data_IF_555016505239
#
_entry.id   IF_555016505239
#
_cell.length_a   1.000
_cell.length_b   1.000
_cell.length_c   1.000
_cell.angle_alpha   90.00
_cell.angle_beta   90.00
_cell.angle_gamma   90.00
#
_symmetry.space_group_name_H-M   'P 1'
#
loop_
_entity.id
_entity.type
_entity.pdbx_description
1 polymer ?
#
# COMPACT_ATOMS: atom_id res chain seq x y z
N UNK A 1 -9.11 -18.49 -4.94
CA UNK A 1 -9.67 -17.73 -3.79
C UNK A 1 -10.08 -18.69 -2.36
N UNK A 2 -10.30 -18.35 -1.63
CA UNK A 2 -10.19 -19.57 -0.52
C UNK A 2 -11.45 -19.60 0.45
N UNK A 3 -12.20 -20.71 0.81
CA UNK A 3 -13.80 -20.80 1.82
C UNK A 3 -13.33 -20.64 2.98
N UNK A 4 -14.19 -19.81 4.10
CA UNK A 4 -13.48 -20.02 5.32
C UNK A 4 -14.07 -21.06 6.03
N UNK A 5 -13.91 -22.21 5.87
CA UNK A 5 -14.07 -23.40 6.59
C UNK A 5 -12.89 -24.07 6.69
N UNK A 6 -13.19 -24.76 7.85
CA UNK A 6 -11.78 -25.24 8.83
C UNK A 6 -11.27 -26.28 7.87
N UNK A 7 -11.74 -26.70 7.19
CA UNK A 7 -10.76 -28.04 5.91
C UNK A 7 -9.88 -27.27 5.02
N UNK A 8 -10.39 -26.11 4.56
CA UNK A 8 -10.25 -25.17 3.35
C UNK A 8 -8.94 -24.30 3.74
N UNK A 9 -8.81 -23.88 5.20
CA UNK A 9 -8.01 -22.82 6.21
C UNK A 9 -6.85 -24.12 6.13
N UNK A 10 -7.06 -25.01 6.53
CA UNK A 10 -6.40 -26.13 7.02
C UNK A 10 -5.53 -26.95 5.62
N UNK A 11 -6.07 -27.20 4.30
CA UNK A 11 -5.44 -27.22 2.98
C UNK A 11 -4.65 -26.00 2.52
N UNK A 12 -4.74 -24.81 2.83
CA UNK A 12 -4.46 -23.89 2.29
C UNK A 12 -3.15 -23.33 3.51
N UNK A 13 -3.25 -23.68 4.73
CA UNK A 13 -1.90 -23.52 5.34
C UNK A 13 -0.94 -24.84 5.38
N UNK A 14 -1.53 -26.02 4.34
CA UNK A 14 -0.62 -26.93 4.29
C UNK A 14 0.31 -26.71 2.61
N UNK A 15 -0.75 -26.14 2.07
CA UNK A 15 -0.45 -25.46 0.52
C UNK A 15 1.28 -24.47 0.59
N UNK A 16 0.65 -23.16 1.42
CA UNK A 16 1.76 -22.05 1.73
C UNK A 16 2.75 -23.22 2.25
N UNK A 17 2.92 -23.84 3.43
CA UNK A 17 4.03 -24.55 4.23
C UNK A 17 4.92 -24.95 2.97
N UNK A 18 4.25 -25.72 1.78
CA UNK A 18 4.58 -26.56 1.04
C UNK A 18 5.37 -25.82 -0.38
N UNK A 19 4.85 -24.61 0.24
CA UNK A 19 5.73 -23.18 -1.13
C UNK A 19 6.74 -22.73 -0.07
N UNK A 20 7.17 -23.26 1.00
CA UNK A 20 8.26 -22.40 1.95
C UNK A 20 7.57 -21.55 2.77
N UNK A 21 6.38 -21.02 2.42
CA UNK A 21 5.93 -19.62 3.23
C UNK A 21 5.53 -20.06 4.75
N UNK A 22 5.39 -19.01 5.78
CA UNK A 22 4.99 -19.60 7.34
C UNK A 22 3.92 -18.45 7.23
N UNK A 23 3.28 -18.43 8.47
CA UNK A 23 2.47 -17.43 8.75
C UNK A 23 3.50 -16.34 9.75
N UNK A 24 2.93 -15.21 9.29
CA UNK A 24 3.49 -13.99 9.90
C UNK A 24 3.31 -14.19 11.91
N UNK A 25 1.99 -14.53 11.92
CA UNK A 25 1.58 -14.61 13.06
C UNK A 25 1.44 -15.84 13.26
N UNK A 26 2.10 -16.32 14.79
CA UNK A 26 2.18 -17.95 15.21
C UNK A 26 0.22 -18.16 15.33
N UNK A 27 -0.14 -18.57 14.68
CA UNK A 27 -1.78 -18.76 14.36
C UNK A 27 -2.10 -19.73 13.11
N UNK A 28 -2.65 -20.55 13.78
CA UNK A 28 -3.03 -22.19 12.89
C UNK A 28 -4.62 -22.01 12.26
N UNK A 29 -4.45 -22.78 11.04
CA UNK A 29 -5.52 -22.52 10.83
C UNK A 29 -7.33 -23.04 11.74
N UNK A 30 -6.96 -23.94 12.29
CA UNK A 30 -7.76 -24.31 13.73
C UNK A 30 -8.16 -22.89 14.32
N UNK A 31 -7.26 -21.96 14.81
CA UNK A 31 -6.93 -21.29 15.49
C UNK A 31 -7.67 -19.61 14.83
N UNK A 32 -7.68 -19.93 13.42
CA UNK A 32 -8.56 -18.89 12.86
C UNK A 32 -9.83 -19.05 12.20
N UNK A 33 -9.97 -20.02 11.93
CA UNK A 33 -11.34 -20.87 12.38
C UNK A 33 -11.82 -20.77 13.97
N UNK A 34 -11.73 -21.31 15.11
CA UNK A 34 -12.17 -21.02 16.24
C UNK A 34 -12.35 -19.27 16.83
N UNK A 35 -11.12 -18.35 16.90
CA UNK A 35 -11.52 -17.13 16.99
C UNK A 35 -11.46 -16.02 16.42
N UNK A 36 -12.27 -16.65 14.86
CA UNK A 36 -12.10 -15.69 14.11
C UNK A 36 -12.55 -14.28 14.29
N UNK A 37 -13.85 -14.39 15.05
CA UNK A 37 -14.83 -12.81 15.40
C UNK A 37 -13.59 -12.61 16.45
N UNK A 38 -12.83 -12.92 17.37
CA UNK A 38 -12.20 -12.56 18.24
C UNK A 38 -10.60 -11.98 17.57
N UNK A 39 -10.34 -12.41 16.47
CA UNK A 39 -9.26 -11.79 16.34
C UNK A 39 -9.78 -10.58 15.13
N UNK A 40 -11.05 -10.33 14.68
CA UNK A 40 -11.17 -9.59 13.30
C UNK A 40 -11.48 -8.21 14.56
N UNK A 41 -12.68 -8.44 15.79
CA UNK A 41 -12.61 -7.25 16.76
C UNK A 41 -12.06 -6.98 17.26
N UNK A 42 -11.39 -7.66 17.78
CA UNK A 42 -10.37 -7.27 19.40
C UNK A 42 -9.12 -7.15 18.85
N UNK A 43 -8.79 -7.80 17.54
CA UNK A 43 -7.51 -7.47 16.90
C UNK A 43 -7.06 -6.96 15.89
N UNK A 44 -8.15 -6.49 14.96
CA UNK A 44 -8.10 -5.64 14.24
C UNK A 44 -7.37 -6.85 12.90
N UNK A 45 -7.62 -7.97 13.02
CA UNK A 45 -7.22 -8.95 11.69
C UNK A 45 -7.54 -9.03 10.95
N UNK A 46 -7.31 -8.40 10.22
CA UNK A 46 -8.28 -8.53 8.78
C UNK A 46 -7.61 -9.95 7.39
N UNK A 47 -6.78 -9.92 7.93
CA UNK A 47 -5.90 -11.07 6.61
C UNK A 47 -4.94 -12.12 7.69
N UNK A 48 -4.62 -12.81 7.06
CA UNK A 48 -4.51 -14.04 7.88
C UNK A 48 -2.60 -13.93 6.43
N UNK A 49 -1.47 -13.56 7.15
CA UNK A 49 -0.48 -13.25 6.17
C UNK A 49 0.51 -14.87 5.77
N UNK A 50 1.10 -14.99 4.97
CA UNK A 50 2.07 -16.07 4.75
C UNK A 50 3.24 -15.45 4.39
N UNK A 51 4.29 -15.53 4.69
CA UNK A 51 5.32 -14.88 3.95
C UNK A 51 7.07 -15.47 4.01
N UNK A 52 7.73 -15.52 3.05
CA UNK A 52 8.84 -16.18 3.14
C UNK A 52 10.28 -15.26 3.82
N UNK A 53 10.46 -15.88 4.98
CA UNK A 53 11.75 -15.12 5.81
C UNK A 53 12.50 -14.94 4.95
N UNK A 54 13.27 -15.48 3.47
CA UNK A 54 14.33 -15.50 3.10
C UNK A 54 14.29 -14.49 1.92
N UNK A 55 12.64 -14.49 1.56
CA UNK A 55 12.07 -13.22 0.83
C UNK A 55 11.33 -12.23 0.86
N UNK A 56 10.95 -11.78 1.82
CA UNK A 56 9.60 -10.98 2.28
C UNK A 56 8.81 -10.07 1.30
N UNK A 57 9.34 -10.32 0.55
CA UNK A 57 8.48 -9.66 -0.69
C UNK A 57 7.47 -10.54 -1.62
N UNK A 58 7.53 -11.68 -1.08
CA UNK A 58 7.43 -13.41 -1.11
C UNK A 58 5.84 -13.40 -0.07
N UNK A 59 4.60 -12.67 -0.02
CA UNK A 59 4.15 -12.82 1.16
C UNK A 59 2.20 -12.93 0.19
N UNK A 60 1.56 -13.79 0.62
CA UNK A 60 0.47 -13.99 0.11
C UNK A 60 -0.51 -13.84 1.75
N UNK A 61 -1.79 -13.07 1.33
CA UNK A 61 -2.96 -12.41 2.12
C UNK A 61 -3.83 -13.27 2.38
N UNK A 62 -4.46 -14.06 3.06
CA UNK A 62 -5.71 -14.88 2.48
C UNK A 62 -6.46 -13.99 3.87
N UNK A 63 -7.52 -13.06 3.52
CA UNK A 63 -8.48 -12.61 3.53
C UNK A 63 -9.71 -13.45 4.90
N UNK A 64 -9.53 -13.13 5.65
CA UNK A 64 -10.51 -13.77 6.72
C UNK A 64 -11.15 -12.82 7.15
N UNK A 65 -11.80 -12.05 7.07
CA UNK A 65 -13.47 -11.48 7.56
C UNK A 65 -14.21 -11.40 6.11
N UNK A 66 -14.36 -11.63 4.89
CA UNK A 66 -15.11 -12.37 3.90
C UNK A 66 -14.88 -13.43 3.28
N UNK A 67 -16.10 -14.46 3.25
CA UNK A 67 -15.95 -15.49 2.46
C UNK A 67 -15.58 -15.73 0.58
N UNK A 68 -15.08 -16.21 0.46
CA UNK A 68 -15.35 -16.25 -1.14
C UNK A 68 -16.70 -15.70 -1.92
N UNK A 69 -17.51 -16.38 -1.07
CA UNK A 69 -19.28 -16.82 -1.63
C UNK A 69 -19.46 -15.68 -1.52
N UNK A 70 -19.22 -14.67 -0.96
CA UNK A 70 -19.68 -13.53 -0.93
C UNK A 70 -19.06 -12.72 -1.55
N UNK A 71 -18.16 -12.78 -2.88
CA UNK A 71 -17.46 -12.04 -3.24
C UNK A 71 -18.26 -12.22 -5.31
N UNK A 72 -18.09 -10.49 -5.60
CA UNK A 72 -18.34 -10.74 -7.13
C UNK A 72 -17.01 -10.92 -7.99
N UNK A 73 -16.56 -12.13 -8.32
CA UNK A 73 -16.12 -12.96 -8.93
C UNK A 73 -16.20 -12.55 -11.08
N UNK A 74 -14.91 -12.75 -11.54
CA UNK A 74 -14.82 -12.72 -13.02
C UNK A 74 -13.54 -13.33 -13.27
N UNK A 75 -13.44 -13.87 -14.53
CA UNK A 75 -12.51 -14.57 -15.12
C UNK A 75 -11.52 -14.00 -15.74
N UNK A 76 -10.33 -13.68 -15.43
CA UNK A 76 -9.39 -13.21 -16.72
C UNK A 76 -8.40 -14.22 -17.01
N UNK A 77 -8.41 -14.54 -18.38
CA UNK A 77 -7.21 -15.25 -18.79
C UNK A 77 -5.78 -14.38 -18.67
N UNK A 78 -4.75 -15.66 -18.25
CA UNK A 78 -3.36 -15.13 -18.25
C UNK A 78 -2.62 -16.29 -18.09
N UNK A 79 -1.34 -16.44 -19.56
CA UNK A 79 -0.80 -17.48 -19.39
C UNK A 79 -1.65 -18.88 -19.44
N UNK A 80 -2.16 -18.62 -20.80
CA UNK A 80 -3.56 -19.62 -21.29
C UNK A 80 -4.45 -20.64 -20.03
N UNK A 81 -4.36 -19.84 -18.87
CA UNK A 81 -5.21 -20.39 -17.77
C UNK A 81 -6.35 -19.16 -17.37
N UNK A 82 -7.78 -19.79 -16.65
CA UNK A 82 -8.23 -18.77 -16.39
C UNK A 82 -8.08 -18.58 -15.17
N UNK A 83 -8.09 -17.24 -14.64
CA UNK A 83 -8.07 -17.17 -12.83
C UNK A 83 -9.29 -16.46 -12.54
N UNK A 84 -9.77 -16.86 -11.32
CA UNK A 84 -10.99 -16.40 -10.67
C UNK A 84 -10.24 -15.07 -10.26
N UNK A 85 -10.87 -13.44 -10.23
CA UNK A 85 -10.44 -12.77 -10.08
C UNK A 85 -11.43 -11.69 -9.11
N UNK A 86 -11.73 -10.57 -8.25
CA UNK A 86 -12.15 -10.42 -7.94
C UNK A 86 -13.00 -9.42 -9.15
N UNK A 87 -14.29 -8.92 -9.40
CA UNK A 87 -14.43 -8.03 -10.44
C UNK A 87 -14.10 -6.79 -9.71
N UNK A 88 -13.95 -5.90 -10.52
CA UNK A 88 -13.49 -4.16 -10.10
C UNK A 88 -14.95 -3.47 -9.53
N UNK A 89 -15.43 -3.66 -9.41
CA UNK A 89 -16.88 -3.14 -8.41
C UNK A 89 -17.00 -3.99 -7.00
N UNK A 90 -16.85 -5.05 -7.33
CA UNK A 90 -16.50 -5.89 -5.53
C UNK A 90 -15.27 -5.52 -5.20
N UNK A 91 -13.69 -5.00 -5.93
CA UNK A 91 -12.45 -4.24 -5.40
C UNK A 91 -13.30 -3.22 -4.52
N UNK A 92 -14.29 -2.37 -5.19
CA UNK A 92 -14.31 -0.95 -4.36
C UNK A 92 -15.16 -1.37 -3.53
N UNK A 93 -15.73 -1.88 -3.80
CA UNK A 93 -16.61 -2.49 -2.37
C UNK A 93 -15.90 -2.56 -1.03
N UNK A 94 -15.19 -3.41 -1.15
CA UNK A 94 -14.22 -3.56 -0.21
C UNK A 94 -13.25 -2.58 0.23
N UNK A 95 -12.60 -2.11 -0.91
CA UNK A 95 -12.01 -0.84 -0.41
C UNK A 95 -12.79 0.40 0.27
N UNK A 96 -13.71 0.44 -0.18
CA UNK A 96 -14.55 1.37 0.49
C UNK A 96 -15.13 1.15 2.27
N UNK A 97 -14.86 -0.46 2.07
CA UNK A 97 -15.29 -0.67 3.80
C UNK A 97 -14.07 -1.23 4.56
N UNK A 98 -12.96 -1.15 3.92
CA UNK A 98 -11.51 -1.07 4.49
C UNK A 98 -11.07 0.31 5.33
N UNK A 99 -11.64 1.35 4.50
CA UNK A 99 -11.69 2.71 5.38
C UNK A 99 -10.48 3.47 5.16
N UNK A 100 -9.21 3.06 4.56
CA UNK A 100 -8.17 3.49 4.92
C UNK A 100 -7.72 4.52 3.58
N UNK A 101 -7.12 5.84 4.32
CA UNK A 101 -7.33 6.72 3.63
C UNK A 101 -6.55 6.93 2.15
N UNK A 102 -5.51 5.73 1.68
CA UNK A 102 -5.23 5.26 0.58
C UNK A 102 -5.80 4.78 -0.25
N UNK A 103 -6.92 3.27 0.45
CA UNK A 103 -8.35 3.02 0.54
C UNK A 103 -9.27 3.91 -0.89
N UNK A 104 -9.20 4.98 -0.32
CA UNK A 104 -10.50 6.14 -0.50
C UNK A 104 -10.02 6.53 -1.81
N UNK A 105 -8.59 7.07 -2.16
CA UNK A 105 -7.93 7.27 -3.36
C UNK A 105 -8.20 6.28 -4.09
N UNK A 106 -7.44 5.35 -4.11
CA UNK A 106 -7.91 4.15 -4.90
C UNK A 106 -9.25 3.46 -5.46
N UNK A 107 -10.42 3.81 -4.78
CA UNK A 107 -11.94 4.04 -4.76
C UNK A 107 -12.06 4.95 -5.81
N UNK A 108 -11.76 5.94 -5.80
CA UNK A 108 -11.68 7.30 -6.67
C UNK A 108 -11.58 6.78 -8.01
N UNK A 109 -9.97 6.38 -8.46
CA UNK A 109 -9.69 6.22 -9.27
C UNK A 109 -10.10 4.71 -10.13
N UNK A 110 -10.93 3.87 -9.30
CA UNK A 110 -11.19 2.76 -9.76
C UNK A 110 -12.68 3.24 -10.40
N UNK A 111 -13.72 4.56 -9.47
CA UNK A 111 -14.75 4.79 -10.15
C UNK A 111 -14.09 5.97 -11.82
N UNK A 112 -13.69 6.57 -11.81
CA UNK A 112 -13.01 6.93 -13.24
C UNK A 112 -12.57 6.17 -14.10
N UNK A 113 -12.01 4.77 -13.66
CA UNK A 113 -11.81 4.22 -15.12
C UNK A 113 -12.87 3.37 -15.46
N UNK A 114 -14.05 2.99 -14.48
CA UNK A 114 -15.70 2.73 -15.22
C UNK A 114 -16.52 3.56 -15.66
N UNK A 115 -15.94 5.06 -15.54
CA UNK A 115 -17.01 6.26 -16.30
C UNK A 115 -15.89 6.43 -17.65
N UNK A 116 -15.21 5.45 -18.18
CA UNK A 116 -15.07 4.71 -19.69
C UNK A 116 -13.64 6.25 -20.10
N UNK A 117 -13.17 6.89 -19.55
CA UNK A 117 -11.67 7.21 -19.92
C UNK A 117 -10.72 6.38 -19.99
N UNK A 118 -10.65 6.29 -20.95
CA UNK A 118 -8.96 5.06 -21.65
C UNK A 118 -7.87 5.77 -20.93
N UNK A 119 -7.24 4.95 -20.19
CA UNK A 119 -5.84 5.29 -19.77
C UNK A 119 -5.02 5.60 -21.37
N UNK A 120 -5.04 7.06 -21.63
CA UNK A 120 -3.45 7.87 -21.77
C UNK A 120 -2.63 7.60 -20.72
N UNK A 121 -2.09 8.05 -20.50
CA UNK A 121 -0.53 8.59 -20.09
C UNK A 121 -1.62 9.92 -19.71
N UNK A 122 -1.70 10.15 -18.54
CA UNK A 122 -2.13 11.58 -18.22
C UNK A 122 -0.59 12.65 -17.84
N UNK A 123 -0.56 13.20 -19.07
CA UNK A 123 -0.03 14.38 -18.13
C UNK A 123 -0.86 14.82 -17.65
N UNK A 124 -1.06 15.07 -16.30
CA UNK A 124 -1.92 15.72 -15.56
C UNK A 124 -1.50 17.26 -16.26
N UNK A 125 -2.63 17.92 -16.95
CA UNK A 125 -2.58 19.29 -17.13
C UNK A 125 -2.52 19.93 -15.77
N UNK A 126 -1.21 20.49 -15.47
CA UNK A 126 -1.88 21.09 -14.34
C UNK A 126 -2.55 22.45 -14.31
N UNK A 127 -3.70 22.42 -13.41
CA UNK A 127 -4.74 23.58 -13.50
C UNK A 127 -3.83 25.29 -13.95
N UNK A 128 -4.52 26.34 -14.23
CA UNK A 128 -3.72 27.08 -14.26
C UNK A 128 -3.73 28.42 -12.76
N UNK A 129 -4.30 27.61 -11.70
CA UNK A 129 -4.24 27.99 -10.29
C UNK A 129 -3.41 27.17 -9.91
N UNK A 130 -2.93 25.65 -10.28
CA UNK A 130 -1.69 24.89 -9.54
C UNK A 130 -0.76 25.61 -9.86
N UNK A 131 -0.27 25.82 -11.21
CA UNK A 131 0.62 26.35 -11.96
C UNK A 131 0.92 27.87 -10.83
N UNK A 132 0.36 28.49 -10.93
CA UNK A 132 0.34 30.19 -9.94
C UNK A 132 0.54 29.66 -8.63
N UNK A 133 0.66 28.72 -8.20
CA UNK A 133 0.78 28.48 -6.53
C UNK A 133 2.65 27.83 -6.81
N UNK A 134 2.34 26.67 -7.39
CA UNK A 134 3.87 26.17 -8.12
C UNK A 134 4.73 27.52 -8.28
N UNK A 135 4.77 28.51 -9.44
CA UNK A 135 5.56 29.63 -9.64
C UNK A 135 5.56 30.56 -8.49
N UNK A 136 4.67 30.94 -7.29
CA UNK A 136 5.19 31.48 -6.19
C UNK A 136 5.68 30.62 -5.12
N UNK A 137 5.69 29.42 -4.95
CA UNK A 137 6.41 28.97 -3.83
C UNK A 137 7.76 28.24 -4.63
N UNK A 138 8.40 28.03 -5.93
CA UNK A 138 9.06 27.90 -6.64
C UNK A 138 9.85 29.10 -6.57
N UNK A 139 9.32 30.58 -6.83
CA UNK A 139 9.71 32.51 -6.49
C UNK A 139 10.47 32.17 -4.66
N UNK A 140 9.31 31.99 -3.97
CA UNK A 140 9.59 32.28 -2.67
C UNK A 140 11.07 31.32 -2.39
N UNK A 141 11.01 30.22 -3.00
CA UNK A 141 12.00 28.69 -2.67
C UNK A 141 13.81 29.67 -3.20
N UNK A 142 13.81 30.44 -3.88
CA UNK A 142 14.87 31.10 -5.03
C UNK A 142 15.16 32.61 -3.94
N UNK A 143 14.32 32.78 -3.28
CA UNK A 143 14.45 33.93 -2.33
C UNK A 143 14.86 33.54 -1.05
N UNK A 144 15.23 32.22 -0.49
CA UNK A 144 16.41 31.94 0.63
C UNK A 144 15.27 32.74 2.01
N UNK A 145 13.96 32.83 1.87
CA UNK A 145 13.29 33.44 2.66
C UNK A 145 12.28 31.66 2.97
N UNK A 146 12.76 31.48 4.07
CA UNK A 146 11.81 30.07 4.91
C UNK A 146 10.37 30.54 5.67
N UNK A 147 9.37 29.87 4.88
CA UNK A 147 7.79 30.00 5.75
C UNK A 147 8.19 29.40 6.67
N UNK A 148 7.35 29.17 8.12
CA UNK A 148 7.11 28.69 9.43
C UNK A 148 6.93 26.90 8.32
N UNK A 149 8.02 26.09 9.45
CA UNK A 149 7.86 24.43 8.93
C UNK A 149 6.51 23.94 9.58
N UNK A 150 6.10 23.41 8.18
CA UNK A 150 5.24 22.70 8.63
C UNK A 150 5.38 21.25 8.81
N UNK A 151 5.10 20.08 9.85
CA UNK A 151 4.91 18.86 10.07
C UNK A 151 4.21 18.13 8.72
N UNK A 152 5.42 17.01 8.13
CA UNK A 152 4.66 16.17 7.38
C UNK A 152 4.78 14.52 7.91
N UNK A 153 4.27 13.44 7.36
CA UNK A 153 4.75 12.31 7.80
C UNK A 153 5.32 11.28 6.04
N UNK A 154 6.05 11.37 6.17
CA UNK A 154 6.82 10.80 5.07
C UNK A 154 7.16 8.89 5.63
N UNK A 155 6.87 8.06 4.83
CA UNK A 155 7.30 6.50 4.84
C UNK A 155 8.28 6.79 3.87
N UNK A 156 9.67 6.46 4.83
CA UNK A 156 11.03 5.91 3.93
C UNK A 156 11.32 4.57 4.36
N UNK A 157 11.93 3.68 3.69
CA UNK A 157 12.53 2.33 3.47
C UNK A 157 13.55 2.63 5.03
N UNK A 158 13.96 1.80 5.84
CA UNK A 158 14.81 1.45 7.03
C UNK A 158 16.38 2.10 6.71
N UNK A 159 16.73 1.10 5.54
CA UNK A 159 17.96 1.12 4.89
C UNK A 159 18.60 2.59 4.72
N UNK A 160 17.76 3.29 3.79
CA UNK A 160 17.68 4.92 3.94
C UNK A 160 18.08 5.87 4.75
N UNK A 161 17.05 5.36 5.48
CA UNK A 161 16.80 6.77 7.09
C UNK A 161 18.24 6.22 8.13
N UNK A 162 18.47 4.73 7.59
CA UNK A 162 20.28 4.48 8.99
C UNK A 162 21.30 4.88 7.69
N UNK A 163 21.02 5.35 6.26
CA UNK A 163 22.29 5.78 5.81
C UNK A 163 22.19 7.10 5.70
N UNK A 164 21.23 8.29 5.87
CA UNK A 164 20.80 9.62 6.35
C UNK A 164 21.36 9.75 7.61
N UNK A 165 21.09 9.29 8.72
CA UNK A 165 21.16 9.29 10.41
C UNK A 165 22.68 9.47 10.61
N UNK A 166 23.35 8.13 9.90
CA UNK A 166 25.01 8.34 9.71
C UNK A 166 25.69 9.39 8.61
N UNK A 167 25.16 9.65 7.82
CA UNK A 167 25.52 10.54 6.87
C UNK A 167 25.81 12.08 7.42
N UNK A 168 24.60 11.72 8.43
CA UNK A 168 24.13 13.49 9.05
C UNK A 168 25.00 13.68 10.32
N UNK A 169 25.49 12.82 11.12
CA UNK A 169 26.18 12.71 11.92
C UNK A 169 27.40 12.71 11.82
N UNK A 170 28.33 12.11 10.61
CA UNK A 170 29.42 12.67 10.02
C UNK A 170 29.47 14.26 9.62
N UNK A 171 28.47 14.54 9.23
CA UNK A 171 28.41 15.72 9.04
C UNK A 171 28.10 17.09 10.42
N UNK A 172 28.19 16.21 11.46
CA UNK A 172 28.14 17.48 12.25
C UNK A 172 26.25 17.67 12.64
N UNK A 173 25.32 17.45 11.83
CA UNK A 173 24.14 17.87 11.67
C UNK A 173 23.08 17.07 11.97
N UNK A 174 21.77 17.35 12.07
CA UNK A 174 20.83 16.57 12.19
C UNK A 174 19.99 16.07 10.95
N UNK A 175 19.69 14.94 10.87
CA UNK A 175 19.16 14.12 9.65
C UNK A 175 17.91 15.01 9.17
N UNK A 176 17.20 15.31 9.61
CA UNK A 176 16.41 16.25 9.33
C UNK A 176 16.76 17.29 8.39
N UNK A 177 17.58 18.04 8.86
CA UNK A 177 18.64 19.44 8.21
C UNK A 177 19.07 19.12 6.73
N UNK A 178 19.90 17.41 6.71
CA UNK A 178 20.64 16.93 5.71
C UNK A 178 19.40 16.55 4.43
N UNK A 179 18.25 16.26 5.19
CA UNK A 179 16.95 16.05 4.37
C UNK A 179 16.84 17.29 3.42
N UNK A 180 16.23 18.28 4.12
CA UNK A 180 16.18 19.69 3.72
C UNK A 180 17.02 20.05 2.91
N UNK A 181 18.49 20.05 3.19
CA UNK A 181 19.20 20.95 2.26
C UNK A 181 19.52 19.36 0.65
N UNK A 182 19.20 18.64 0.78
CA UNK A 182 19.27 17.35 -0.35
C UNK A 182 17.97 17.91 -1.36
N UNK A 183 17.10 18.23 -0.63
CA UNK A 183 16.17 18.35 -1.63
C UNK A 183 15.79 19.87 -1.98
N UNK A 184 16.26 20.83 -1.42
CA UNK A 184 16.34 22.25 -1.91
C UNK A 184 17.10 22.18 -3.06
N UNK A 185 18.78 20.98 -3.09
CA UNK A 185 19.43 21.06 -3.96
C UNK A 185 19.07 20.53 -5.09
N UNK A 186 18.36 19.52 -5.33
CA UNK A 186 17.42 18.53 -6.24
C UNK A 186 16.41 19.96 -6.82
N UNK A 187 15.25 20.38 -6.23
CA UNK A 187 14.70 21.34 -6.59
C UNK A 187 15.27 22.63 -7.45
N UNK A 188 16.13 22.78 -6.82
CA UNK A 188 16.84 23.98 -7.45
C UNK A 188 17.70 23.92 -8.92
N UNK A 189 17.90 22.26 -9.17
CA UNK A 189 18.58 21.93 -10.28
C UNK A 189 17.22 21.31 -11.26
N UNK A 190 15.91 21.39 -10.53
CA UNK A 190 15.08 21.47 -11.97
C UNK A 190 14.73 22.84 -12.75
N UNK A 191 15.50 22.39 -14.05
CA UNK A 191 15.49 23.18 -15.16
C UNK A 191 14.79 22.77 -15.76
#
# INVERSE_FOLDING_TARGET
>A
MISLKEIHLKEAEKAMTKLGLQSRLPVRAEDIYKFKKEYVENRNLITWSFVDHSNPTRQIDILITQAYEDLDVTSVAFGGQKIPVVSLRGLMEMKQKAGRPQDLIDVENIQEKLRGKKSSHRERSVSPEEAVEFLESFRILMSEKDEPTKLISIRIPENILNLLKTRAKLDGKKYQSLIIELLRKDIKTWR
#
